data_IF_406183247487
#
_entry.id   IF_406183247487
#
_cell.length_a   1.000
_cell.length_b   1.000
_cell.length_c   1.000
_cell.angle_alpha   90.00
_cell.angle_beta   90.00
_cell.angle_gamma   90.00
#
_symmetry.space_group_name_H-M   'P 1'
#
loop_
_entity.id
_entity.type
_entity.pdbx_description
1 polymer ?
#
# COMPACT_ATOMS: atom_id res chain seq x y z
N UNK A 1 23.46 1.35 5.06
CA UNK A 1 22.24 1.97 4.53
C UNK A 1 21.97 3.17 4.89
N UNK A 2 21.11 4.09 4.90
CA UNK A 2 20.78 5.50 5.25
C UNK A 2 19.66 5.47 6.38
N UNK A 3 19.03 4.15 6.35
CA UNK A 3 18.14 4.31 7.21
C UNK A 3 18.27 3.65 8.44
N UNK A 4 19.56 3.46 8.65
CA UNK A 4 20.10 2.70 10.09
C UNK A 4 20.26 4.25 10.70
N UNK A 5 21.03 5.33 10.17
CA UNK A 5 21.83 6.49 10.63
C UNK A 5 19.96 7.44 11.12
N UNK A 6 18.95 7.44 10.21
CA UNK A 6 17.60 7.92 10.28
C UNK A 6 16.84 7.31 11.70
N UNK A 7 16.93 5.50 11.46
CA UNK A 7 16.35 4.96 12.68
C UNK A 7 17.10 5.48 14.35
N UNK A 8 18.28 5.95 13.98
CA UNK A 8 19.41 6.27 15.19
C UNK A 8 18.87 7.43 15.23
N UNK A 9 18.93 9.06 14.72
CA UNK A 9 18.20 10.03 14.54
C UNK A 9 16.54 10.21 15.65
N UNK A 10 15.81 9.33 14.82
CA UNK A 10 14.36 9.16 15.48
C UNK A 10 14.38 8.46 16.82
N UNK A 11 15.59 7.73 16.96
CA UNK A 11 15.67 6.76 18.47
C UNK A 11 14.73 5.92 19.08
N UNK A 12 14.53 5.27 17.27
CA UNK A 12 13.46 3.78 16.89
C UNK A 12 14.32 3.33 16.07
N UNK A 13 15.14 2.25 16.35
CA UNK A 13 15.89 0.89 15.89
C UNK A 13 14.76 0.07 15.32
N UNK A 14 13.48 0.02 14.96
CA UNK A 14 12.71 -0.73 14.46
C UNK A 14 11.65 0.33 13.94
N UNK A 15 12.04 1.18 13.21
CA UNK A 15 10.79 1.97 12.70
C UNK A 15 11.14 1.31 11.16
N UNK A 16 9.82 1.35 10.50
CA UNK A 16 10.18 1.03 9.04
C UNK A 16 10.20 2.12 7.80
N UNK A 17 10.38 1.65 6.99
CA UNK A 17 10.90 2.68 5.94
C UNK A 17 10.04 3.50 5.43
N UNK A 18 8.62 3.36 5.52
CA UNK A 18 7.52 4.70 5.04
C UNK A 18 7.75 5.71 6.43
N UNK A 19 7.92 5.50 7.70
CA UNK A 19 8.51 6.46 8.76
C UNK A 19 9.74 7.33 8.34
N UNK A 20 10.55 6.96 7.66
CA UNK A 20 11.34 7.62 7.73
C UNK A 20 11.82 8.47 6.46
N UNK A 21 10.66 8.73 5.81
CA UNK A 21 10.93 9.56 4.64
C UNK A 21 10.44 10.70 4.69
N UNK A 22 10.73 12.08 3.59
CA UNK A 22 10.35 13.29 3.74
C UNK A 22 11.43 13.94 4.88
N UNK A 23 10.72 15.01 5.77
CA UNK A 23 11.57 16.14 7.12
C UNK A 23 12.23 15.44 7.83
N UNK A 24 12.24 13.77 8.05
CA UNK A 24 13.25 13.35 8.69
C UNK A 24 14.71 12.97 8.06
N UNK A 25 14.80 13.86 7.01
CA UNK A 25 15.86 13.55 5.79
C UNK A 25 16.64 14.50 6.55
N UNK A 26 16.04 15.60 7.01
CA UNK A 26 16.71 16.94 7.48
C UNK A 26 17.25 16.40 8.98
N UNK A 27 17.30 15.11 9.08
CA UNK A 27 17.79 14.93 11.08
C UNK A 27 19.37 14.89 10.04
N UNK A 28 19.58 14.10 8.97
CA UNK A 28 20.81 13.56 8.94
C UNK A 28 22.02 14.77 8.35
N UNK A 29 22.90 14.72 9.24
CA UNK A 29 24.29 15.36 8.98
C UNK A 29 24.99 14.63 7.75
N UNK A 30 26.34 15.47 7.45
CA UNK A 30 26.85 15.01 6.24
C UNK A 30 27.93 13.71 6.56
N UNK A 31 28.29 13.81 7.99
CA UNK A 31 28.65 12.41 8.74
C UNK A 31 27.87 10.98 8.52
N UNK A 32 26.98 11.76 8.58
CA UNK A 32 26.17 9.96 8.87
C UNK A 32 25.64 9.93 7.17
N UNK A 33 25.44 10.48 6.53
CA UNK A 33 25.67 9.97 4.85
C UNK A 33 26.98 9.79 4.77
N UNK A 34 27.85 10.36 4.74
CA UNK A 34 29.34 9.33 4.65
C UNK A 34 29.27 7.76 5.28
N UNK A 35 28.96 7.52 6.29
CA UNK A 35 28.78 6.59 7.36
C UNK A 35 27.82 5.90 6.39
N UNK A 36 26.81 5.90 6.05
CA UNK A 36 25.77 5.19 5.19
C UNK A 36 26.24 4.93 3.88
N UNK A 37 26.87 5.94 3.04
CA UNK A 37 27.22 5.37 1.50
C UNK A 37 28.82 4.37 1.88
N UNK A 38 29.82 4.46 2.90
CA UNK A 38 30.69 3.06 3.50
C UNK A 38 29.89 1.93 3.96
N UNK A 39 29.12 2.11 4.49
CA UNK A 39 27.96 0.38 4.90
C UNK A 39 27.60 0.06 3.34
N UNK A 40 26.66 1.15 2.65
CA UNK A 40 26.74 0.32 1.06
C UNK A 40 27.81 -0.18 0.46
N UNK A 41 28.72 0.58 0.16
CA UNK A 41 29.52 0.27 -0.74
C UNK A 41 30.22 -1.37 -0.34
N UNK A 42 30.41 -1.35 1.39
CA UNK A 42 30.56 -2.57 2.12
C UNK A 42 30.24 -4.14 1.55
N UNK A 43 28.48 -3.37 1.64
CA UNK A 43 27.47 -4.34 1.29
C UNK A 43 27.49 -4.57 -0.28
N UNK A 44 27.91 -3.47 -1.10
CA UNK A 44 27.69 -4.04 -2.64
C UNK A 44 29.23 -4.69 -2.62
N UNK A 45 30.57 -4.30 -2.34
CA UNK A 45 31.09 -5.64 -2.42
C UNK A 45 31.67 -6.64 -2.35
N UNK A 46 30.69 -6.98 -0.51
CA UNK A 46 30.51 -8.22 -0.09
C UNK A 46 29.71 -9.09 -0.68
N UNK A 47 28.57 -8.44 -1.48
CA UNK A 47 27.51 -9.50 -1.82
C UNK A 47 26.75 -9.40 -3.41
N UNK A 48 27.47 -8.36 -4.43
CA UNK A 48 27.31 -8.69 -5.56
C UNK A 48 28.45 -8.40 -6.50
N UNK A 49 28.76 -9.67 -7.55
CA UNK A 49 30.01 -9.85 -8.14
C UNK A 49 30.12 -8.79 -9.08
N UNK A 50 31.40 -8.63 -8.88
CA UNK A 50 32.40 -7.72 -9.18
C UNK A 50 31.30 -7.68 -11.22
N UNK A 51 31.45 -8.56 -11.87
CA UNK A 51 30.72 -8.84 -13.19
C UNK A 51 29.84 -8.07 -13.31
N UNK A 52 28.80 -7.74 -12.15
CA UNK A 52 27.61 -7.57 -12.32
C UNK A 52 27.40 -6.53 -11.48
N UNK A 53 28.19 -5.73 -10.79
CA UNK A 53 27.93 -4.33 -10.51
C UNK A 53 27.60 -2.92 -10.56
N UNK A 54 28.05 -2.70 -12.07
CA UNK A 54 27.87 -2.07 -12.85
C UNK A 54 26.56 -2.09 -13.65
N UNK A 55 25.86 -3.58 -13.96
CA UNK A 55 24.44 -3.59 -14.16
C UNK A 55 23.98 -3.84 -13.08
N UNK A 56 23.91 -3.96 -12.22
CA UNK A 56 23.05 -3.89 -10.61
C UNK A 56 22.50 -2.41 -10.00
N UNK A 57 23.56 -1.79 -10.16
CA UNK A 57 23.31 -0.36 -10.04
C UNK A 57 22.70 0.30 -10.80
N UNK A 58 22.97 0.32 -11.95
CA UNK A 58 22.13 0.72 -13.69
C UNK A 58 21.03 0.53 -13.43
N UNK A 59 20.19 -1.07 -12.79
CA UNK A 59 19.57 -1.54 -13.27
C UNK A 59 18.30 -0.64 -11.55
N UNK A 60 19.42 -0.91 -10.46
CA UNK A 60 18.68 0.29 -9.43
C UNK A 60 18.09 1.39 -9.68
N UNK A 61 18.94 2.17 -10.09
CA UNK A 61 18.78 3.82 -10.67
C UNK A 61 17.87 3.51 -11.44
N UNK A 62 17.56 3.31 -12.31
CA UNK A 62 16.88 2.56 -13.48
C UNK A 62 15.39 2.85 -12.86
N UNK A 63 15.49 1.48 -11.67
CA UNK A 63 14.36 1.43 -11.20
C UNK A 63 13.50 2.51 -10.50
N UNK A 64 14.38 3.15 -9.69
CA UNK A 64 13.95 4.24 -8.69
C UNK A 64 13.50 5.44 -9.67
N UNK A 65 14.28 5.52 -10.45
CA UNK A 65 13.75 7.32 -11.84
C UNK A 65 12.50 6.48 -12.05
N UNK A 66 12.18 5.81 -12.32
CA UNK A 66 11.12 5.24 -13.05
C UNK A 66 9.77 5.41 -11.95
N UNK A 67 9.68 4.84 -10.66
CA UNK A 67 9.22 4.86 -9.66
C UNK A 67 9.01 6.17 -9.16
N UNK A 68 10.16 7.07 -8.80
CA UNK A 68 10.04 8.62 -9.20
C UNK A 68 8.72 9.58 -10.04
N UNK A 69 9.12 9.06 -11.46
CA UNK A 69 8.35 9.24 -11.92
C UNK A 69 6.63 8.99 -12.21
N UNK A 70 6.52 7.56 -11.69
CA UNK A 70 5.33 7.52 -11.40
C UNK A 70 4.73 8.06 -10.47
N UNK A 71 5.33 8.29 -9.39
CA UNK A 71 4.80 8.51 -7.79
C UNK A 71 4.41 10.01 -8.42
N UNK A 72 5.44 10.95 -8.77
CA UNK A 72 5.01 12.48 -9.63
C UNK A 72 4.14 11.91 -10.66
N UNK A 73 3.62 11.54 -11.18
CA UNK A 73 2.37 11.19 -11.91
C UNK A 73 1.09 11.68 -11.68
N UNK A 74 0.95 10.31 -10.44
CA UNK A 74 0.09 9.30 -10.28
C UNK A 74 -0.42 9.80 -8.66
N UNK A 75 0.74 10.14 -7.66
CA UNK A 75 0.34 10.32 -6.15
C UNK A 75 0.14 11.43 -5.79
N UNK A 76 -0.97 12.34 -6.47
CA UNK A 76 -2.15 13.80 -6.70
C UNK A 76 -2.62 13.69 -6.14
N UNK A 77 -3.97 12.82 -6.41
CA UNK A 77 -5.43 13.03 -5.96
C UNK A 77 -6.18 11.39 -5.82
N UNK A 78 -6.58 10.83 -5.31
CA UNK A 78 -7.30 9.45 -5.32
C UNK A 78 -7.81 9.05 -6.78
N UNK A 79 -8.03 9.79 -7.71
CA UNK A 79 -8.26 9.93 -9.09
C UNK A 79 -6.89 9.08 -9.71
N UNK A 80 -6.23 10.10 -9.52
CA UNK A 80 -5.32 9.96 -10.28
C UNK A 80 -4.48 8.62 -9.44
N UNK A 81 -4.56 8.36 -8.50
CA UNK A 81 -4.34 7.23 -7.36
C UNK A 81 -4.40 6.31 -8.38
N UNK A 82 -5.65 5.43 -8.27
CA UNK A 82 -6.85 4.64 -8.85
C UNK A 82 -6.32 4.87 -10.90
N UNK A 83 -5.66 5.79 -11.34
CA UNK A 83 -5.12 5.39 -12.56
C UNK A 83 -3.86 4.91 -12.37
N UNK A 84 -3.05 5.40 -11.61
CA UNK A 84 -1.66 4.44 -10.97
C UNK A 84 -1.93 3.09 -10.69
N UNK A 85 -2.73 2.65 -10.23
CA UNK A 85 -3.18 1.35 -9.89
C UNK A 85 -3.01 0.38 -11.16
N UNK A 86 -4.31 1.30 -12.43
CA UNK A 86 -4.79 0.96 -13.25
C UNK A 86 -3.37 0.59 -14.66
N UNK A 87 -2.90 1.31 -14.62
CA UNK A 87 -1.80 1.52 -15.03
C UNK A 87 -1.02 -0.20 -14.40
N UNK A 88 -0.52 0.07 -13.49
CA UNK A 88 0.02 -1.10 -12.65
C UNK A 88 -0.04 -2.65 -13.11
N UNK A 89 -1.60 -2.28 -12.72
CA UNK A 89 -2.47 -3.66 -12.96
C UNK A 89 -1.99 -4.31 -14.50
N UNK A 90 -2.29 -3.38 -15.55
CA UNK A 90 -2.19 -3.37 -16.84
C UNK A 90 -0.27 -3.76 -16.72
N UNK A 91 0.55 -3.22 -16.46
CA UNK A 91 1.95 -3.92 -16.12
C UNK A 91 2.14 -5.24 -15.39
N UNK A 92 1.22 -5.23 -14.41
CA UNK A 92 1.25 -6.90 -14.07
C UNK A 92 -0.08 -7.78 -14.83
N UNK A 93 -0.19 -7.41 -16.41
CA UNK A 93 -1.55 -7.96 -16.54
C UNK A 93 -2.44 -8.44 -15.78
N UNK A 94 -2.84 -8.00 -14.34
CA UNK A 94 -3.24 -8.41 -13.68
C UNK A 94 -3.39 -9.44 -13.22
N UNK A 95 -2.30 -10.08 -13.12
CA UNK A 95 -1.92 -11.41 -12.20
C UNK A 95 -1.90 -10.79 -10.40
N UNK A 96 -1.32 -9.76 -10.44
CA UNK A 96 -1.02 -9.24 -8.99
C UNK A 96 -2.58 -9.19 -8.67
N UNK A 97 -3.40 -9.46 -7.61
CA UNK A 97 -4.52 -8.68 -6.94
C UNK A 97 -3.93 -7.75 -6.85
N UNK A 98 -3.43 -7.16 -6.05
CA UNK A 98 -3.44 -5.63 -4.94
C UNK A 98 -3.84 -4.93 -5.59
N UNK A 99 -3.69 -4.46 -7.03
CA UNK A 99 -3.55 -2.56 -7.46
C UNK A 99 -5.44 -2.87 -7.79
N UNK A 100 -5.86 -3.92 -7.68
CA UNK A 100 -7.69 -3.99 -7.75
C UNK A 100 -7.82 -3.46 -6.39
N UNK A 101 -7.31 -4.61 -5.40
CA UNK A 101 -8.12 -4.73 -4.41
C UNK A 101 -7.75 -2.85 -3.75
N UNK A 102 -6.65 -2.76 -4.05
CA UNK A 102 -6.94 -0.85 -3.88
C UNK A 102 -7.34 0.39 -4.26
N UNK A 103 -7.55 -0.30 -5.76
CA UNK A 103 -8.84 0.59 -6.39
C UNK A 103 -10.38 0.29 -5.84
N UNK A 104 -10.67 -1.13 -5.09
CA UNK A 104 -11.86 -1.25 -4.71
C UNK A 104 -12.00 -0.01 -3.33
N UNK A 105 -10.82 -0.83 -2.62
CA UNK A 105 -11.00 0.31 -1.26
C UNK A 105 -11.00 1.47 -1.87
N UNK A 106 -9.93 2.33 -2.39
CA UNK A 106 -10.19 3.63 -3.11
C UNK A 106 -11.62 4.14 -3.53
N UNK A 107 -12.76 3.05 -3.75
CA UNK A 107 -13.97 3.25 -4.51
C UNK A 107 -14.68 3.75 -2.93
N UNK A 108 -14.45 2.59 -2.17
CA UNK A 108 -15.18 2.82 -0.37
C UNK A 108 -14.82 3.97 0.17
N UNK A 109 -13.36 4.79 0.33
CA UNK A 109 -13.48 6.01 0.56
C UNK A 109 -13.85 7.40 -0.31
N UNK A 110 -13.86 7.03 -1.46
CA UNK A 110 -14.37 8.05 -2.39
C UNK A 110 -16.13 8.22 -2.11
N UNK A 111 -16.77 6.89 -2.20
CA UNK A 111 -18.06 6.99 -1.83
C UNK A 111 -18.33 7.15 -0.55
N UNK A 112 -17.61 7.19 0.86
CA UNK A 112 -17.73 7.97 1.99
C UNK A 112 -18.24 8.94 1.91
N UNK A 113 -16.61 9.97 1.09
CA UNK A 113 -16.27 11.37 1.17
C UNK A 113 -17.42 11.79 0.10
N UNK A 114 -18.67 11.50 -0.72
CA UNK A 114 -19.16 11.71 -1.81
C UNK A 114 -20.94 11.57 -0.66
N UNK A 115 -20.77 10.53 0.22
CA UNK A 115 -21.81 10.33 1.04
C UNK A 115 -22.06 11.31 1.79
N UNK A 116 -20.53 12.04 2.63
CA UNK A 116 -20.18 12.74 3.67
C UNK A 116 -20.58 14.17 2.75
N UNK A 117 -20.49 14.40 1.51
CA UNK A 117 -20.69 15.69 0.86
C UNK A 117 -22.02 15.66 0.66
N UNK A 118 -22.56 15.00 0.07
CA UNK A 118 -24.05 14.88 -0.15
C UNK A 118 -25.14 14.92 1.11
N UNK A 119 -24.67 14.48 2.40
CA UNK A 119 -25.54 14.47 3.59
C UNK A 119 -24.90 15.97 4.04
N UNK A 120 -23.90 16.68 3.32
CA UNK A 120 -24.27 18.28 3.52
C UNK A 120 -25.28 19.20 3.46
N UNK A 121 -26.70 18.30 3.52
CA UNK A 121 -28.04 18.56 3.42
C UNK A 121 -28.27 17.64 4.93
N UNK A 122 -28.06 18.39 6.03
CA UNK A 122 -29.16 19.64 6.84
C UNK A 122 -27.91 20.53 7.06
N UNK A 123 -26.78 21.13 5.97
CA UNK A 123 -26.32 22.04 6.17
C UNK A 123 -26.95 23.70 6.43
N UNK A 124 -28.08 23.71 6.42
CA UNK A 124 -29.16 25.11 6.78
C UNK A 124 -30.09 24.86 8.44
N UNK A 125 -30.42 23.80 8.46
CA UNK A 125 -30.81 23.51 10.06
C UNK A 125 -29.76 23.16 10.79
N UNK A 126 -28.90 22.69 10.71
CA UNK A 126 -27.28 22.38 11.43
C UNK A 126 -26.22 23.05 12.10
N UNK A 127 -26.45 24.53 10.59
CA UNK A 127 -26.07 25.70 11.17
C UNK A 127 -26.80 26.41 12.62
N UNK A 128 -28.44 26.37 12.52
CA UNK A 128 -29.11 27.21 13.09
C UNK A 128 -28.56 26.45 14.65
N UNK A 129 -27.94 25.36 14.88
CA UNK A 129 -27.94 24.59 16.14
C UNK A 129 -26.08 24.46 16.66
N UNK A 130 -25.77 25.02 16.10
CA UNK A 130 -23.87 25.74 16.48
C UNK A 130 -23.19 24.18 16.52
N UNK A 131 -23.19 23.25 15.56
CA UNK A 131 -22.41 21.52 15.99
C UNK A 131 -21.55 21.89 14.60
N UNK A 132 -20.60 22.64 14.93
CA UNK A 132 -19.15 23.35 14.27
C UNK A 132 -18.57 22.20 14.62
N UNK A 133 -18.47 21.10 15.67
CA UNK A 133 -17.94 20.19 15.57
C UNK A 133 -18.29 18.99 14.57
N UNK A 134 -19.52 18.62 13.92
CA UNK A 134 -19.25 17.86 13.15
C UNK A 134 -18.81 17.88 11.81
N UNK A 135 -18.66 19.15 11.39
CA UNK A 135 -17.92 19.30 9.98
C UNK A 135 -16.43 19.27 9.99
N UNK A 136 -16.03 19.75 11.39
CA UNK A 136 -14.52 19.40 12.09
C UNK A 136 -14.16 17.89 12.06
N UNK A 137 -15.27 16.84 12.87
CA UNK A 137 -14.99 15.59 12.27
C UNK A 137 -14.86 15.23 11.28
N UNK A 138 -15.83 15.50 10.16
CA UNK A 138 -15.49 14.80 9.06
C UNK A 138 -14.74 15.44 8.38
N UNK A 139 -13.97 16.81 8.12
CA UNK A 139 -12.93 16.50 8.11
C UNK A 139 -11.17 16.40 7.88
N UNK A 140 -11.39 16.31 9.47
CA UNK A 140 -10.39 15.27 10.30
C UNK A 140 -10.18 13.81 9.54
N UNK A 141 -11.23 13.29 9.58
CA UNK A 141 -11.14 11.94 9.02
C UNK A 141 -10.45 12.20 6.97
N UNK A 142 -11.55 12.63 6.65
CA UNK A 142 -11.31 12.66 5.22
C UNK A 142 -9.30 13.12 5.11
N UNK A 143 -9.27 14.23 5.79
CA UNK A 143 -7.65 13.96 5.84
C UNK A 143 -6.71 12.87 5.78
N UNK A 144 -7.10 12.27 7.34
CA UNK A 144 -6.29 11.24 7.63
C UNK A 144 -6.41 10.11 6.60
N UNK A 145 -7.50 9.62 5.94
CA UNK A 145 -7.72 8.77 4.66
C UNK A 145 -7.02 9.15 3.47
N UNK A 146 -7.02 10.41 3.33
CA UNK A 146 -6.36 10.81 2.03
C UNK A 146 -4.95 10.81 2.52
N UNK A 147 -4.33 11.63 3.76
CA UNK A 147 -2.60 11.13 4.28
C UNK A 147 -2.04 10.04 3.66
N UNK A 148 -3.06 8.95 4.68
CA UNK A 148 -2.62 7.17 4.29
C UNK A 148 -2.46 6.27 3.23
N UNK A 149 -3.66 7.21 2.44
CA UNK A 149 -3.71 6.58 0.51
C UNK A 149 -2.56 7.16 0.11
N UNK A 150 -1.92 8.49 0.31
CA UNK A 150 -0.67 9.15 -0.45
C UNK A 150 0.54 8.41 0.12
N UNK A 151 0.41 7.92 1.65
CA UNK A 151 1.63 7.20 1.98
C UNK A 151 2.10 5.75 1.82
N UNK A 152 0.41 4.94 1.47
CA UNK A 152 0.73 3.53 0.80
C UNK A 152 0.90 3.78 -0.37
N UNK A 153 0.55 4.35 -1.15
CA UNK A 153 0.51 4.81 -2.80
C UNK A 153 2.27 4.86 -2.67
N UNK A 154 3.16 6.01 -1.64
CA UNK A 154 4.45 6.31 -1.92
C UNK A 154 5.04 5.01 -1.40
N UNK A 155 4.74 3.99 -0.29
CA UNK A 155 5.66 3.06 -0.30
C UNK A 155 5.53 1.73 -1.02
N UNK A 156 4.08 1.59 -1.38
CA UNK A 156 3.91 0.06 -1.81
C UNK A 156 4.56 -0.16 -3.58
N UNK A 157 4.24 1.33 -4.15
CA UNK A 157 4.48 1.13 -5.47
C UNK A 157 6.10 1.25 -6.11
N UNK A 158 6.58 1.77 -5.65
CA UNK A 158 8.64 1.30 -5.61
C UNK A 158 8.88 0.15 -5.21
N UNK A 159 8.37 -0.40 -4.84
CA UNK A 159 8.43 -1.79 -4.17
C UNK A 159 7.98 -3.17 -4.91
N UNK A 160 6.58 -2.70 -5.38
CA UNK A 160 6.27 -3.24 -6.78
C UNK A 160 6.55 -3.26 -7.93
N UNK A 161 7.19 -1.95 -8.53
CA UNK A 161 8.06 -1.45 -9.76
C UNK A 161 9.27 -2.91 -9.49
N UNK A 162 10.05 -2.32 -8.44
CA UNK A 162 10.95 -3.13 -8.51
C UNK A 162 11.22 -4.36 -8.18
N UNK A 163 10.47 -5.49 -7.99
CA UNK A 163 10.11 -6.66 -8.32
C UNK A 163 9.63 -6.66 -9.76
N UNK A 164 8.73 -6.05 -10.20
CA UNK A 164 8.05 -6.41 -11.58
C UNK A 164 9.51 -6.18 -12.87
N UNK A 165 10.25 -5.11 -12.80
CA UNK A 165 11.63 -4.74 -13.01
C UNK A 165 12.78 -5.97 -12.67
N UNK A 166 12.74 -6.75 -11.78
CA UNK A 166 13.61 -8.53 -11.21
C UNK A 166 12.87 -9.19 -11.91
N UNK A 167 11.87 -9.23 -11.99
CA UNK A 167 10.66 -10.78 -12.64
C UNK A 167 11.01 -10.58 -14.43
N UNK A 168 11.16 -9.04 -15.12
CA UNK A 168 11.00 -8.88 -16.43
C UNK A 168 12.77 -8.80 -16.56
N UNK A 169 13.74 -9.01 -16.04
CA UNK A 169 15.05 -9.31 -16.10
C UNK A 169 15.22 -10.56 -16.37
N UNK A 170 14.56 -11.48 -15.23
CA UNK A 170 14.42 -13.04 -14.95
C UNK A 170 13.96 -13.55 -17.12
N UNK A 171 12.42 -13.22 -16.56
CA UNK A 171 12.54 -13.34 -18.13
C UNK A 171 12.81 -13.31 -19.30
N UNK A 172 14.20 -12.40 -19.46
CA UNK A 172 14.71 -12.12 -20.47
C UNK A 172 16.15 -12.94 -20.19
N UNK A 173 16.12 -13.75 -19.42
CA UNK A 173 17.19 -15.25 -19.32
C UNK A 173 18.16 -14.52 -18.49
N UNK A 174 18.53 -13.48 -17.77
CA UNK A 174 19.16 -12.62 -16.42
C UNK A 174 19.30 -13.03 -14.81
N UNK A 175 18.67 -14.76 -14.97
CA UNK A 175 18.53 -14.74 -13.95
C UNK A 175 19.42 -14.34 -12.81
N UNK A 176 20.52 -14.46 -12.88
CA UNK A 176 21.92 -13.69 -12.31
C UNK A 176 21.70 -12.67 -11.52
N UNK A 177 21.84 -11.90 -12.40
CA UNK A 177 21.25 -10.39 -12.18
C UNK A 177 19.82 -10.27 -11.51
N UNK A 178 18.79 -10.46 -11.79
CA UNK A 178 17.56 -10.57 -10.91
C UNK A 178 17.94 -11.14 -9.58
N UNK A 179 18.73 -12.05 -9.30
CA UNK A 179 18.65 -12.86 -7.74
C UNK A 179 19.46 -12.22 -7.15
N UNK A 180 20.37 -11.34 -7.38
CA UNK A 180 21.58 -10.47 -7.19
C UNK A 180 20.77 -9.10 -6.57
N UNK A 181 19.58 -8.58 -7.50
CA UNK A 181 19.21 -7.36 -7.16
C UNK A 181 18.16 -7.85 -5.92
N UNK A 182 17.36 -8.71 -6.03
CA UNK A 182 16.66 -9.58 -5.03
C UNK A 182 17.52 -9.65 -3.42
N UNK A 183 18.62 -9.86 -3.16
CA UNK A 183 19.52 -10.36 -2.86
C UNK A 183 20.67 -9.47 -2.30
N UNK A 184 20.85 -8.68 -2.97
CA UNK A 184 22.00 -7.16 -2.77
C UNK A 184 21.34 -6.07 -1.81
N UNK A 185 22.61 -5.54 -1.58
CA UNK A 185 21.98 -4.58 -1.12
C UNK A 185 20.55 -3.61 -1.51
N UNK A 186 20.28 -3.53 -1.24
CA UNK A 186 18.28 -2.81 -0.86
C UNK A 186 18.70 -1.00 -1.48
N UNK A 187 17.70 -0.45 -2.25
CA UNK A 187 17.20 0.64 -2.11
C UNK A 187 17.09 1.80 -0.95
N UNK A 188 18.12 2.63 -1.10
CA UNK A 188 17.83 3.43 0.29
C UNK A 188 16.70 4.11 1.03
N UNK A 189 15.43 3.98 0.35
CA UNK A 189 14.33 3.96 0.78
C UNK A 189 13.57 2.79 1.20
N UNK A 190 14.26 1.16 0.74
CA UNK A 190 13.67 -0.20 0.86
C UNK A 190 14.21 -0.17 2.33
N UNK A 191 13.16 -1.33 2.95
CA UNK A 191 13.31 -2.24 4.34
C UNK A 191 13.62 -3.76 3.86
N UNK A 192 13.33 -4.81 4.82
CA UNK A 192 13.85 -5.60 4.63
C UNK A 192 11.86 -6.99 4.29
N UNK A 193 11.51 -5.89 4.80
CA UNK A 193 9.96 -6.17 4.62
C UNK A 193 9.81 -5.70 2.83
N UNK A 194 10.19 -4.67 2.77
CA UNK A 194 9.96 -4.73 0.90
C UNK A 194 10.83 -5.63 0.20
N UNK A 195 12.26 -6.46 0.68
CA UNK A 195 12.79 -7.73 0.15
C UNK A 195 11.59 -8.79 0.14
N UNK A 196 11.36 -8.89 1.18
CA UNK A 196 10.54 -9.86 1.27
C UNK A 196 9.15 -10.07 0.16
N UNK A 197 8.75 -8.49 -0.30
CA UNK A 197 7.42 -8.50 -0.71
C UNK A 197 7.92 -8.66 -2.46
N UNK A 198 9.04 -7.82 -2.83
CA UNK A 198 9.56 -8.35 -4.07
C UNK A 198 10.15 -9.62 -4.33
N UNK A 199 10.49 -10.34 -3.32
CA UNK A 199 10.71 -11.82 -3.73
C UNK A 199 9.81 -12.70 -3.73
N UNK A 200 8.45 -12.39 -2.90
CA UNK A 200 7.70 -13.39 -2.86
C UNK A 200 6.66 -12.66 -4.66
N UNK A 201 6.30 -11.90 -4.44
CA UNK A 201 6.18 -10.87 -5.82
C UNK A 201 6.88 -11.45 -7.49
N UNK A 202 8.03 -11.67 -7.38
CA UNK A 202 8.66 -12.32 -8.31
C UNK A 202 8.60 -13.78 -8.26
N UNK A 203 8.71 -14.57 -6.98
CA UNK A 203 8.47 -16.17 -7.15
C UNK A 203 6.98 -15.89 -7.68
N UNK A 204 5.60 -15.25 -7.34
CA UNK A 204 4.27 -15.68 -7.68
C UNK A 204 4.16 -15.35 -8.74
N UNK A 205 4.86 -14.32 -9.51
CA UNK A 205 4.54 -14.03 -10.73
C UNK A 205 5.65 -15.47 -11.32
N UNK A 206 6.43 -15.48 -11.09
CA UNK A 206 7.08 -17.10 -11.52
C UNK A 206 6.33 -18.24 -11.81
N UNK A 207 5.46 -18.58 -11.18
CA UNK A 207 4.31 -19.57 -11.13
C UNK A 207 4.15 -19.82 -12.50
N UNK A 208 4.12 -21.01 -12.62
CA UNK A 208 3.58 -21.40 -14.17
C UNK A 208 1.95 -22.01 -13.77
N UNK A 209 1.72 -22.63 -12.89
CA UNK A 209 0.48 -23.23 -12.58
C UNK A 209 -0.28 -22.43 -12.25
N UNK A 210 -1.29 -21.69 -13.53
CA UNK A 210 -2.44 -20.36 -12.93
C UNK A 210 -2.80 -20.39 -11.59
N UNK A 211 -3.20 -21.23 -11.07
CA UNK A 211 -3.76 -22.02 -9.90
C UNK A 211 -3.08 -21.57 -7.94
N UNK A 212 -1.91 -21.76 -8.45
CA UNK A 212 -0.29 -22.01 -7.80
C UNK A 212 -0.06 -20.42 -7.69
N UNK A 213 -0.27 -19.82 -8.71
CA UNK A 213 0.50 -18.57 -8.75
C UNK A 213 -0.93 -17.50 -8.33
N UNK A 214 -1.61 -18.29 -9.06
CA UNK A 214 -2.85 -16.89 -7.92
C UNK A 214 -3.45 -16.95 -6.67
N UNK A 215 -3.28 -18.34 -6.02
CA UNK A 215 -2.96 -18.40 -4.38
C UNK A 215 -1.87 -17.52 -3.98
N UNK A 216 -0.93 -17.94 -4.40
CA UNK A 216 0.58 -16.91 -3.78
C UNK A 216 0.57 -15.90 -3.95
N UNK A 217 -0.63 -14.60 -5.38
CA UNK A 217 -0.22 -13.68 -5.18
C UNK A 217 -1.16 -12.67 -4.48
N UNK A 218 -2.74 -13.91 -4.33
CA UNK A 218 -3.77 -13.51 -3.14
C UNK A 218 -2.86 -13.54 -1.82
N UNK A 219 -2.15 -14.22 -1.59
CA UNK A 219 -1.68 -14.65 0.00
C UNK A 219 -0.66 -13.20 -0.08
N UNK A 220 0.20 -12.89 -0.85
CA UNK A 220 0.87 -12.28 -1.11
C UNK A 220 -0.01 -10.05 -0.85
N UNK A 221 -0.87 -10.23 -1.20
CA UNK A 221 -1.86 -9.14 -1.53
C UNK A 221 -2.49 -9.41 0.33
N UNK A 222 -2.82 -10.02 1.21
CA UNK A 222 -2.72 -9.92 2.57
C UNK A 222 -1.95 -9.51 3.04
N UNK A 223 -0.47 -10.24 3.22
CA UNK A 223 0.46 -9.57 3.56
C UNK A 223 1.20 -8.24 3.34
N UNK A 224 0.85 -7.30 1.73
CA UNK A 224 0.74 -6.09 1.36
C UNK A 224 0.10 -5.36 2.25
N UNK A 225 -1.34 -5.87 2.35
CA UNK A 225 -2.17 -5.25 2.84
C UNK A 225 -2.54 -4.97 4.79
N UNK A 226 -1.74 -5.99 5.27
CA UNK A 226 -0.86 -5.68 6.61
C UNK A 226 0.11 -5.03 6.79
N UNK A 227 1.22 -4.77 5.89
CA UNK A 227 1.81 -3.50 6.18
C UNK A 227 1.28 -2.38 5.65
N UNK A 228 0.35 -2.10 4.84
CA UNK A 228 -0.33 -0.74 4.60
C UNK A 228 -1.40 -0.39 5.69
N UNK A 229 -1.60 -1.45 6.66
CA UNK A 229 -2.38 -1.40 8.00
C UNK A 229 -1.52 -1.12 8.93
N UNK A 230 -0.16 -0.71 9.04
CA UNK A 230 0.95 -0.20 9.59
C UNK A 230 0.96 1.39 9.13
N UNK A 231 1.37 1.62 8.21
CA UNK A 231 0.90 3.18 7.47
C UNK A 231 -0.03 3.39 8.06
N UNK A 232 -1.37 3.15 8.38
CA UNK A 232 -2.48 3.37 9.06
C UNK A 232 -2.38 3.83 10.32
N UNK A 233 -2.00 2.53 11.03
CA UNK A 233 -1.88 2.93 12.52
C UNK A 233 -0.88 4.40 12.58
N UNK A 234 0.75 3.98 11.74
CA UNK A 234 1.46 5.62 11.91
C UNK A 234 0.57 6.78 11.59
N UNK A 235 -0.20 7.05 11.00
CA UNK A 235 -0.72 8.26 10.96
C UNK A 235 -1.96 8.51 11.92
N UNK A 236 -2.51 7.78 12.50
CA UNK A 236 -3.64 7.49 14.03
C UNK A 236 -2.95 8.23 15.00
N UNK A 237 -1.55 8.04 14.92
CA UNK A 237 -0.73 8.76 16.04
C UNK A 237 -0.91 7.99 17.00
N UNK A 238 0.37 8.02 18.02
CA UNK A 238 0.20 7.45 19.37
C UNK A 238 -0.38 8.17 20.30
N UNK A 239 -1.01 7.65 21.22
CA UNK A 239 -1.64 8.59 22.43
C UNK A 239 -1.03 9.06 23.39
N UNK A 240 -1.31 10.45 23.38
CA UNK A 240 -1.03 11.37 24.45
C UNK A 240 -1.83 12.79 24.37
N UNK A 241 -2.37 12.69 24.04
CA UNK A 241 -3.65 13.79 24.44
C UNK A 241 -5.32 12.92 24.52
N UNK A 242 -5.28 12.93 26.10
CA UNK A 242 -6.89 13.04 26.09
C UNK A 242 -7.73 13.89 25.50
N UNK A 243 -8.51 13.15 24.41
CA UNK A 243 -9.25 14.68 23.56
C UNK A 243 -10.72 13.35 23.41
N UNK A 244 -11.76 14.52 22.95
CA UNK A 244 -13.06 13.81 23.36
C UNK A 244 -14.06 13.25 22.60
N UNK A 245 -14.56 12.02 23.03
CA UNK A 245 -15.58 11.67 22.24
C UNK A 245 -15.59 11.15 21.15
N UNK A 246 -14.66 11.08 19.71
CA UNK A 246 -14.13 11.42 18.54
C UNK A 246 -13.77 9.85 18.45
N UNK A 247 -12.96 9.39 19.03
CA UNK A 247 -12.41 7.95 18.67
C UNK A 247 -13.21 7.05 19.38
N UNK A 248 -14.17 7.24 20.71
CA UNK A 248 -15.21 6.77 20.49
C UNK A 248 -16.11 5.95 19.73
N UNK A 249 -16.57 7.21 18.71
CA UNK A 249 -17.38 6.79 17.87
C UNK A 249 -16.88 5.74 16.84
N UNK A 250 -15.77 6.27 16.43
CA UNK A 250 -14.55 5.12 15.40
C UNK A 250 -14.41 3.62 15.60
N UNK A 251 -14.44 3.59 17.59
CA UNK A 251 -14.16 1.87 18.32
C UNK A 251 -15.70 1.74 18.14
N UNK A 252 -16.60 1.99 17.96
CA UNK A 252 -17.99 1.79 17.81
C UNK A 252 -18.09 1.07 16.25
N UNK A 253 -17.68 1.23 15.63
CA UNK A 253 -18.03 0.97 13.83
C UNK A 253 -17.54 -0.50 13.74
N UNK A 254 -19.55 -0.57 13.86
CA UNK A 254 -19.96 -2.03 13.58
C UNK A 254 -19.96 -2.53 12.25
N UNK A 255 -19.70 -1.96 11.21
CA UNK A 255 -19.88 -2.30 9.67
C UNK A 255 -18.82 -1.57 9.06
N UNK A 256 -18.35 -1.78 7.77
CA UNK A 256 -17.84 -1.06 6.89
C UNK A 256 -18.67 -1.40 5.71
N UNK A 257 -18.43 -0.86 4.62
CA UNK A 257 -18.86 -1.12 3.15
C UNK A 257 -17.99 -1.68 2.51
N UNK A 258 -18.14 -2.82 2.07
CA UNK A 258 -17.00 -4.19 1.76
C UNK A 258 -17.16 -4.17 -0.07
N UNK A 259 -16.31 -4.34 -0.71
CA UNK A 259 -16.72 -5.17 -1.76
C UNK A 259 -17.08 -6.66 -1.59
N UNK A 260 -17.90 -7.02 -2.19
CA UNK A 260 -18.25 -8.65 -2.43
C UNK A 260 -18.77 -8.90 -3.86
N UNK A 261 -18.53 -10.35 -4.12
CA UNK A 261 -18.55 -10.71 -5.79
C UNK A 261 -20.07 -11.48 -5.01
N UNK A 262 -21.25 -11.17 -5.73
CA UNK A 262 -22.53 -11.43 -6.17
C UNK A 262 -22.49 -12.12 -7.12
N UNK A 263 -23.31 -13.43 -7.43
CA UNK A 263 -23.85 -14.00 -8.45
C UNK A 263 -25.23 -13.60 -8.88
N UNK A 264 -25.57 -12.80 -9.43
CA UNK A 264 -26.61 -12.07 -10.53
C UNK A 264 -27.27 -12.76 -11.58
N UNK A 265 -28.35 -13.56 -11.69
CA UNK A 265 -28.62 -14.28 -13.38
C UNK A 265 -27.53 -14.90 -13.56
N UNK A 266 -26.57 -15.78 -13.08
CA UNK A 266 -26.07 -16.40 -13.10
C UNK A 266 -24.23 -15.80 -13.97
N UNK A 267 -24.49 -14.62 -13.39
CA UNK A 267 -23.37 -13.43 -13.92
C UNK A 267 -22.29 -12.85 -12.63
N UNK A 268 -21.43 -13.26 -12.19
CA UNK A 268 -20.61 -12.21 -10.74
C UNK A 268 -20.42 -11.11 -11.48
N UNK A 269 -20.85 -10.33 -10.22
CA UNK A 269 -20.84 -8.99 -10.05
C UNK A 269 -20.39 -8.02 -9.20
N UNK A 270 -19.34 -7.44 -8.79
CA UNK A 270 -19.26 -6.90 -7.62
C UNK A 270 -20.36 -5.71 -7.12
N UNK A 271 -20.48 -5.73 -5.82
CA UNK A 271 -21.28 -4.95 -5.60
C UNK A 271 -20.74 -4.74 -3.97
N UNK A 272 -21.02 -3.22 -3.67
CA UNK A 272 -20.33 -2.73 -1.86
C UNK A 272 -21.22 -3.28 -0.87
N UNK A 273 -21.25 -4.13 -0.20
CA UNK A 273 -22.17 -4.17 1.17
C UNK A 273 -21.85 -4.42 2.40
N UNK A 274 -22.63 -4.02 3.51
CA UNK A 274 -22.19 -3.92 4.95
C UNK A 274 -21.67 -4.81 5.26
N UNK A 275 -20.21 -4.83 5.84
CA UNK A 275 -19.57 -6.06 6.25
C UNK A 275 -19.52 -5.82 7.87
N UNK A 276 -20.31 -6.90 8.49
CA UNK A 276 -20.21 -6.71 9.92
C UNK A 276 -18.44 -6.86 11.04
N UNK A 277 -18.58 -6.17 11.74
CA UNK A 277 -17.20 -5.99 12.35
C UNK A 277 -17.58 -6.37 13.95
N UNK A 278 -17.00 -7.31 14.81
CA UNK A 278 -17.15 -7.96 15.96
C UNK A 278 -17.71 -6.60 16.75
N UNK A 279 -18.22 -7.03 18.03
CA UNK A 279 -18.65 -6.15 18.85
C UNK A 279 -17.76 -5.06 19.65
N UNK A 280 -16.37 -5.63 19.87
CA UNK A 280 -15.29 -5.64 20.36
C UNK A 280 -14.25 -4.71 19.11
N UNK A 281 -14.41 -4.49 17.90
CA UNK A 281 -13.64 -4.15 16.72
C UNK A 281 -12.83 -2.64 17.27
N UNK A 282 -12.03 -2.84 17.52
CA UNK A 282 -11.29 -1.32 17.64
C UNK A 282 -10.61 -0.88 16.54
N UNK A 283 -10.56 0.17 15.81
CA UNK A 283 -9.98 0.86 14.49
C UNK A 283 -8.56 1.16 15.00
N UNK A 284 -8.25 0.86 16.06
CA UNK A 284 -6.83 1.56 16.86
C UNK A 284 -5.96 0.69 16.74
N UNK A 285 -6.63 -1.05 17.31
CA UNK A 285 -6.01 -2.32 16.97
C UNK A 285 -5.36 -2.53 15.69
N UNK A 286 -3.91 -2.74 15.40
CA UNK A 286 -3.77 -3.23 13.88
C UNK A 286 -3.76 -4.59 14.27
N UNK A 287 -3.73 -5.43 14.52
CA UNK A 287 -3.83 -6.98 14.61
C UNK A 287 -6.04 -7.05 14.08
N UNK A 288 -6.36 -6.68 14.30
CA UNK A 288 -8.09 -6.59 14.15
C UNK A 288 -7.99 -5.74 12.88
N UNK A 289 -7.58 -4.83 12.87
CA UNK A 289 -7.75 -4.35 11.51
C UNK A 289 -7.30 -5.03 10.47
N UNK A 290 -6.16 -6.02 10.19
CA UNK A 290 -5.47 -6.73 9.40
C UNK A 290 -6.15 -7.71 9.17
N UNK A 291 -6.72 -8.41 10.71
CA UNK A 291 -7.90 -9.44 10.43
C UNK A 291 -9.15 -9.34 9.45
N UNK A 292 -9.63 -8.22 10.13
CA UNK A 292 -10.85 -7.94 9.83
C UNK A 292 -11.00 -7.07 8.63
N UNK A 293 -10.57 -6.39 8.35
CA UNK A 293 -10.41 -5.18 7.05
C UNK A 293 -9.65 -6.29 5.50
N UNK A 294 -8.94 -7.44 6.24
CA UNK A 294 -8.30 -8.11 5.09
C UNK A 294 -9.55 -9.03 4.26
N UNK A 295 -10.19 -10.03 5.45
CA UNK A 295 -11.39 -10.55 5.10
C UNK A 295 -12.36 -9.42 4.63
N UNK A 296 -12.54 -8.54 4.85
CA UNK A 296 -13.93 -7.35 4.21
C UNK A 296 -13.08 -7.28 2.86
N UNK A 297 -11.90 -6.60 2.23
CA UNK A 297 -11.55 -5.92 0.80
C UNK A 297 -10.69 -7.28 0.60
N UNK A 298 -10.03 -8.10 0.89
CA UNK A 298 -9.06 -8.76 0.27
C UNK A 298 -9.88 -10.28 0.18
N UNK A 299 -10.29 -10.99 0.99
CA UNK A 299 -10.52 -12.31 0.84
C UNK A 299 -11.91 -12.01 -0.01
N UNK A 300 -12.53 -11.41 -0.16
CA UNK A 300 -13.88 -11.20 -0.49
C UNK A 300 -14.15 -11.11 -2.00
N UNK A 301 -13.27 -10.89 -2.92
CA UNK A 301 -12.60 -10.63 -4.13
C UNK A 301 -11.52 -11.41 -4.67
N UNK A 302 -10.66 -12.43 -3.56
CA UNK A 302 -9.88 -13.17 -4.04
C UNK A 302 -9.86 -14.79 -3.65
N UNK A 303 -10.84 -15.01 -3.22
CA UNK A 303 -11.62 -16.20 -2.48
C UNK A 303 -11.35 -17.07 -3.49
N UNK A 304 -12.12 -16.78 -5.40
CA UNK A 304 -10.87 -17.90 -6.42
C UNK A 304 -10.81 -17.02 -7.39
N UNK A 305 -10.11 -17.60 -8.48
CA UNK A 305 -9.96 -16.84 -9.68
C UNK A 305 -11.18 -15.92 -10.03
N UNK A 306 -12.23 -16.43 -10.41
CA UNK A 306 -13.32 -16.20 -10.78
C UNK A 306 -13.88 -14.90 -10.15
N UNK A 307 -14.02 -14.99 -9.35
CA UNK A 307 -14.45 -13.68 -8.31
C UNK A 307 -13.77 -12.53 -8.39
N UNK A 308 -12.38 -12.93 -8.13
CA UNK A 308 -11.27 -12.17 -8.97
C UNK A 308 -11.33 -11.47 -10.26
N UNK A 309 -11.67 -11.99 -11.43
CA UNK A 309 -11.80 -11.84 -12.92
C UNK A 309 -12.97 -11.04 -12.49
N UNK A 310 -14.45 -11.20 -12.11
CA UNK A 310 -15.30 -10.71 -11.46
C UNK A 310 -14.99 -8.91 -11.23
N UNK A 311 -14.29 -8.90 -9.83
CA UNK A 311 -13.47 -7.67 -9.61
C UNK A 311 -12.61 -7.00 -10.58
N UNK A 312 -11.54 -7.75 -11.18
CA UNK A 312 -10.98 -6.96 -11.95
C UNK A 312 -12.08 -6.40 -13.71
N UNK A 313 -12.75 -6.79 -14.13
CA UNK A 313 -13.53 -6.34 -14.83
C UNK A 313 -14.31 -5.62 -14.85
N UNK A 314 -15.04 -5.17 -13.49
CA UNK A 314 -15.52 -4.14 -12.75
C UNK A 314 -14.48 -2.92 -12.47
N UNK A 315 -13.69 -3.21 -12.10
CA UNK A 315 -12.64 -2.03 -11.96
C UNK A 315 -12.42 -1.51 -13.15
N UNK A 316 -12.10 -2.70 -14.30
CA UNK A 316 -11.66 -2.16 -15.74
C UNK A 316 -13.08 -1.17 -16.63
N UNK A 317 -14.52 -1.96 -16.57
CA UNK A 317 -15.28 -0.77 -17.29
C UNK A 317 -15.60 0.42 -16.45
N UNK A 318 -15.10 0.39 -15.28
CA UNK A 318 -15.21 1.54 -14.02
C UNK A 318 -14.34 2.74 -14.52
N UNK A 319 -13.41 2.31 -14.63
CA UNK A 319 -12.16 3.80 -14.26
C UNK A 319 -11.21 3.00 -15.75
N UNK A 320 -10.64 2.16 -16.59
CA UNK A 320 -9.95 1.55 -17.62
C UNK A 320 -10.21 2.39 -18.94
#
# INVERSE_FOLDING_TARGET
MLVHPLRKCLGDATARSFQLMGEDLALLSGAQLREAAMVYEAALSASVPERLRTAFEQEQAAALAEAHQFLRRHNKSLRKRIRGYLRLGQMLQFEYPWPVVAILGLCQVLDAMTKSRVYGLVGEAARRVGISAFDELASNLDDTLLRTNRAIFADSIPTVLYALRCHTIRQRGQEELAETLLSGPLPVIFDEECRTVCRSLVAGLGEADPEKRFRALAQLTLTQFAREQSIFSYHLGRDTQRRPGLLEKLGRMRQVPAPVVIVQRGVRKVSFQPFALPADFEIRDHDARVKWFGKAFVEAVTRDIADYQAAREHVLHRFG
#
